data_IF_196637837527
#
_entry.id   IF_196637837527
#
_cell.length_a   1.000
_cell.length_b   1.000
_cell.length_c   1.000
_cell.angle_alpha   90.00
_cell.angle_beta   90.00
_cell.angle_gamma   90.00
#
_symmetry.space_group_name_H-M   'P 1'
#
loop_
_entity.id
_entity.type
_entity.pdbx_description
1 polymer ?
#
# COMPACT_ATOMS: atom_id res chain seq x y z
N UNK A 1 14.03 8.94 -15.59
CA UNK A 1 15.64 8.81 -15.03
C UNK A 1 16.66 8.88 -16.06
N UNK A 2 16.50 8.48 -17.23
CA UNK A 2 17.00 8.92 -18.63
C UNK A 2 17.13 10.41 -18.98
N UNK A 3 16.29 11.23 -19.00
CA UNK A 3 16.04 12.50 -19.22
C UNK A 3 16.89 13.60 -18.00
N UNK A 4 16.64 13.06 -16.79
CA UNK A 4 17.27 13.69 -15.46
C UNK A 4 19.11 13.39 -15.96
N UNK A 5 19.59 12.23 -16.29
CA UNK A 5 20.89 12.23 -16.81
C UNK A 5 21.49 13.01 -17.26
N UNK A 6 20.57 13.45 -18.57
CA UNK A 6 21.03 14.32 -19.51
C UNK A 6 20.59 15.69 -19.59
N UNK A 7 19.83 16.10 -18.68
CA UNK A 7 19.53 17.82 -18.41
C UNK A 7 19.98 18.32 -17.37
N UNK A 8 20.76 18.95 -16.94
CA UNK A 8 21.47 19.78 -15.52
C UNK A 8 19.87 20.71 -14.74
N UNK A 9 19.41 21.53 -16.06
CA UNK A 9 18.27 22.12 -15.76
C UNK A 9 17.26 21.63 -15.74
N UNK A 10 16.78 20.14 -15.94
CA UNK A 10 15.46 19.50 -15.82
C UNK A 10 15.92 18.69 -14.38
N UNK A 11 17.19 18.68 -13.71
CA UNK A 11 17.22 18.25 -12.23
C UNK A 11 17.44 19.22 -11.53
N UNK A 12 18.08 20.17 -11.40
CA UNK A 12 17.65 21.96 -10.96
C UNK A 12 16.01 21.77 -10.63
N UNK A 13 15.26 21.85 -11.67
CA UNK A 13 13.90 22.15 -11.72
C UNK A 13 13.37 20.87 -10.41
N UNK A 14 13.56 19.75 -10.89
CA UNK A 14 13.15 18.49 -10.08
C UNK A 14 13.39 18.44 -8.93
N UNK A 15 14.40 19.39 -8.32
CA UNK A 15 14.88 19.07 -6.65
C UNK A 15 14.78 20.06 -6.26
N UNK A 16 13.78 21.46 -6.97
CA UNK A 16 13.56 22.43 -6.20
C UNK A 16 11.63 22.48 -6.27
N UNK A 17 11.35 21.68 -6.90
CA UNK A 17 9.88 20.96 -7.06
C UNK A 17 9.60 19.93 -5.81
N UNK A 18 10.98 19.18 -5.35
CA UNK A 18 10.81 18.12 -4.41
C UNK A 18 10.99 18.69 -3.12
N UNK A 19 11.52 20.38 -2.90
CA UNK A 19 11.74 20.90 -1.58
C UNK A 19 10.71 21.90 -1.34
N UNK A 20 10.36 22.43 -2.38
CA UNK A 20 8.93 23.07 -2.02
C UNK A 20 7.74 22.22 -1.19
N UNK A 21 7.16 21.09 -1.81
CA UNK A 21 6.47 20.18 -1.43
C UNK A 21 7.06 19.20 -0.66
N UNK A 22 6.04 18.86 0.39
CA UNK A 22 6.44 17.92 1.44
C UNK A 22 5.45 16.56 0.43
N UNK A 23 6.01 15.51 0.17
CA UNK A 23 5.78 14.88 -1.45
C UNK A 23 5.46 13.96 0.13
N UNK A 24 5.73 13.72 0.68
CA UNK A 24 5.35 12.47 1.87
C UNK A 24 4.17 12.56 2.02
N UNK A 25 4.15 14.15 2.82
CA UNK A 25 2.88 14.64 3.63
C UNK A 25 1.42 14.42 2.39
N UNK A 26 1.79 14.98 0.63
CA UNK A 26 0.81 15.09 0.20
C UNK A 26 0.53 13.85 -0.02
N UNK A 27 1.36 12.59 -0.06
CA UNK A 27 1.19 11.44 -1.19
C UNK A 27 0.14 10.57 0.08
N UNK A 28 0.42 10.38 1.54
CA UNK A 28 -0.25 9.70 2.85
C UNK A 28 -1.67 10.66 2.89
N UNK A 29 -1.96 12.18 3.10
CA UNK A 29 -3.19 12.57 3.03
C UNK A 29 -3.78 12.78 2.54
N UNK A 30 -3.54 12.48 0.71
CA UNK A 30 -3.81 13.21 -0.06
C UNK A 30 -4.63 12.15 -0.92
N UNK A 31 -3.05 11.45 -1.53
CA UNK A 31 -2.80 10.51 -2.85
C UNK A 31 -3.30 9.62 -2.17
N UNK A 32 -2.99 8.83 -1.22
CA UNK A 32 -3.14 7.54 -0.83
C UNK A 32 -4.52 7.34 -0.71
N UNK A 33 -5.75 8.10 0.23
CA UNK A 33 -7.03 7.97 0.34
C UNK A 33 -7.78 8.11 -0.87
N UNK A 34 -7.05 8.50 -1.93
CA UNK A 34 -8.06 9.10 -3.04
C UNK A 34 -7.54 7.41 -4.01
N UNK A 35 -6.48 6.84 -3.60
CA UNK A 35 -6.16 5.44 -4.33
C UNK A 35 -6.83 4.26 -3.81
N UNK A 36 -6.96 4.73 -2.39
CA UNK A 36 -7.50 3.26 -1.70
C UNK A 36 -8.89 3.28 -1.84
N UNK A 37 -9.66 3.83 -1.95
CA UNK A 37 -10.99 4.46 -2.12
C UNK A 37 -11.48 4.06 -3.84
N UNK A 38 -10.81 4.45 -4.74
CA UNK A 38 -10.63 3.68 -6.17
C UNK A 38 -10.43 2.36 -6.26
N UNK A 39 -9.50 1.98 -5.74
CA UNK A 39 -9.22 0.30 -5.57
C UNK A 39 -10.61 -0.36 -4.61
N UNK A 40 -11.40 0.62 -3.28
CA UNK A 40 -12.15 -0.29 -3.13
C UNK A 40 -13.46 0.00 -3.70
N UNK A 41 -13.80 0.55 -4.36
CA UNK A 41 -15.06 0.73 -5.23
C UNK A 41 -15.35 0.15 -6.58
N UNK A 42 -13.59 -0.26 -6.70
CA UNK A 42 -12.85 -1.52 -7.99
C UNK A 42 -13.26 -2.78 -7.97
N UNK A 43 -13.57 -3.06 -6.34
CA UNK A 43 -13.34 -4.93 -5.70
C UNK A 43 -14.85 -5.36 -5.83
N UNK A 44 -15.11 -6.60 -6.93
CA UNK A 44 -16.68 -7.35 -6.18
C UNK A 44 -16.47 -7.79 -4.69
N UNK A 45 -17.21 -7.09 -4.20
CA UNK A 45 -17.91 -7.21 -2.72
C UNK A 45 -18.46 -7.93 -2.28
N UNK A 46 -18.98 -8.69 -3.17
CA UNK A 46 -19.60 -10.20 -2.87
C UNK A 46 -18.62 -11.48 -2.91
N UNK A 47 -17.82 -11.27 -3.72
CA UNK A 47 -16.69 -12.30 -3.72
C UNK A 47 -15.63 -11.87 -2.60
N UNK A 48 -15.49 -10.67 -2.62
CA UNK A 48 -14.72 -10.12 -1.12
C UNK A 48 -15.28 -10.45 0.53
N UNK A 49 -16.51 -10.78 0.18
CA UNK A 49 -16.71 -11.19 1.19
C UNK A 49 -17.16 -12.43 1.64
N UNK A 50 -17.37 -13.41 0.55
CA UNK A 50 -17.21 -14.68 0.47
C UNK A 50 -15.72 -15.20 0.66
N UNK A 51 -15.09 -14.55 0.29
CA UNK A 51 -13.23 -14.75 0.84
C UNK A 51 -12.24 -14.09 1.91
N UNK A 52 -13.34 -12.89 2.42
CA UNK A 52 -13.05 -12.47 3.62
C UNK A 52 -11.85 -13.40 4.37
N UNK A 53 -11.84 -14.35 4.83
CA UNK A 53 -11.15 -14.38 5.90
C UNK A 53 -9.43 -15.16 5.27
N UNK A 54 -9.72 -15.24 3.65
CA UNK A 54 -8.62 -15.79 2.90
C UNK A 54 -7.67 -14.71 3.12
N UNK A 55 -8.63 -13.61 2.74
CA UNK A 55 -7.97 -12.23 2.46
C UNK A 55 -7.25 -11.38 3.16
N UNK A 56 -7.85 -11.60 4.61
CA UNK A 56 -7.63 -10.63 5.89
C UNK A 56 -6.59 -11.83 6.29
N UNK A 57 -6.51 -13.26 6.07
CA UNK A 57 -5.37 -13.59 6.78
C UNK A 57 -4.18 -13.02 6.26
N UNK A 58 -4.37 -13.20 4.33
CA UNK A 58 -3.36 -13.24 3.65
C UNK A 58 -2.69 -11.79 3.94
N UNK A 59 -3.73 -10.87 4.09
CA UNK A 59 -3.19 -9.19 4.38
C UNK A 59 -2.40 -8.95 5.85
N UNK A 60 -3.34 -9.61 6.65
CA UNK A 60 -2.58 -9.35 8.15
C UNK A 60 -1.23 -10.36 8.44
N UNK A 61 -1.40 -11.28 8.19
CA UNK A 61 -0.11 -12.54 8.77
C UNK A 61 0.55 -12.04 7.92
N UNK A 62 0.70 -11.77 6.15
CA UNK A 62 1.56 -11.52 5.27
C UNK A 62 2.16 -10.23 5.83
N UNK A 63 1.43 -9.23 6.35
CA UNK A 63 2.55 -8.08 6.68
C UNK A 63 2.97 -7.97 8.22
N UNK A 64 2.49 -8.57 8.95
CA UNK A 64 2.85 -8.77 9.98
C UNK A 64 4.44 -9.41 10.18
N UNK A 65 4.14 -10.88 9.83
CA UNK A 65 5.56 -11.69 9.43
C UNK A 65 6.33 -11.00 8.54
N UNK A 66 6.11 -10.40 7.31
CA UNK A 66 6.95 -9.52 6.41
C UNK A 66 7.76 -8.67 7.34
N UNK A 67 7.30 -7.78 8.42
CA UNK A 67 7.63 -6.59 8.92
C UNK A 67 8.65 -7.43 9.63
N UNK A 68 8.19 -8.43 10.53
CA UNK A 68 9.21 -9.06 11.72
C UNK A 68 10.51 -9.78 11.02
N UNK A 69 10.11 -10.70 9.65
CA UNK A 69 10.96 -11.58 8.99
C UNK A 69 12.46 -10.12 8.48
N UNK A 70 11.71 -9.52 7.67
CA UNK A 70 12.67 -8.61 7.04
C UNK A 70 13.37 -7.35 8.04
N UNK A 71 12.74 -6.95 8.53
CA UNK A 71 12.82 -6.59 9.84
C UNK A 71 14.45 -7.02 10.63
N UNK A 72 14.28 -7.91 11.40
CA UNK A 72 15.24 -8.95 11.99
C UNK A 72 16.20 -9.55 10.91
N UNK A 73 16.09 -9.37 9.74
CA UNK A 73 16.97 -9.87 8.82
C UNK A 73 18.22 -9.02 8.93
N UNK A 74 17.18 -7.63 8.51
CA UNK A 74 18.34 -6.23 8.17
C UNK A 74 18.77 -5.85 9.25
N UNK A 75 18.50 -6.28 10.42
CA UNK A 75 18.92 -5.62 11.89
C UNK A 75 20.57 -6.81 12.00
N UNK A 76 20.25 -7.87 11.66
CA UNK A 76 21.17 -8.72 11.78
C UNK A 76 22.26 -8.47 10.87
N UNK A 77 22.05 -8.01 9.36
CA UNK A 77 22.62 -7.96 8.73
C UNK A 77 23.72 -6.63 8.91
N UNK A 78 23.11 -5.42 9.24
CA UNK A 78 23.67 -3.82 9.56
C UNK A 78 24.66 -4.17 10.73
N UNK A 79 24.39 -4.99 11.85
CA UNK A 79 25.01 -5.89 12.89
C UNK A 79 26.38 -6.59 12.63
N UNK A 80 26.74 -6.78 10.89
CA UNK A 80 27.74 -7.73 10.98
C UNK A 80 29.16 -6.84 10.37
N UNK A 81 30.03 -6.62 11.35
CA UNK A 81 30.98 -6.27 11.23
C UNK A 81 31.75 -5.93 9.28
N UNK A 82 31.36 -7.30 9.02
CA UNK A 82 31.56 -7.34 8.02
C UNK A 82 30.90 -6.32 6.77
N UNK A 83 29.82 -5.58 7.26
CA UNK A 83 29.34 -5.01 5.79
C UNK A 83 29.72 -3.29 6.10
N UNK A 84 30.26 -2.93 7.18
CA UNK A 84 30.65 -1.72 7.99
C UNK A 84 29.83 -0.58 8.08
N UNK A 85 28.38 -0.99 8.54
CA UNK A 85 27.47 -0.57 8.96
C UNK A 85 26.75 -0.34 10.20
N UNK A 86 27.72 -0.78 10.62
CA UNK A 86 27.15 -0.82 12.80
C UNK A 86 27.74 -0.06 13.16
N UNK A 87 28.57 1.47 12.42
CA UNK A 87 28.36 2.65 12.32
C UNK A 87 27.28 3.82 12.38
N UNK A 88 26.75 3.31 11.60
CA UNK A 88 25.26 4.17 11.29
C UNK A 88 24.22 3.67 12.56
N UNK A 89 24.78 3.30 13.02
CA UNK A 89 23.79 3.30 14.48
C UNK A 89 21.98 2.93 14.37
N UNK A 90 22.13 2.03 13.29
CA UNK A 90 20.39 1.55 13.35
C UNK A 90 20.01 0.51 14.28
N UNK A 91 18.58 1.17 15.02
CA UNK A 91 18.54 0.58 16.37
C UNK A 91 17.44 -0.98 15.29
N UNK A 92 16.74 -1.78 16.21
CA UNK A 92 16.15 -2.94 16.04
C UNK A 92 14.99 -2.31 15.33
N UNK A 93 14.36 -1.15 15.87
CA UNK A 93 12.91 -0.75 15.76
C UNK A 93 12.90 -0.03 14.35
N UNK A 94 14.07 0.48 14.15
CA UNK A 94 14.31 1.31 12.70
C UNK A 94 14.63 0.49 11.30
N UNK A 95 14.78 -1.23 12.14
CA UNK A 95 14.98 -2.18 10.95
C UNK A 95 13.67 -2.41 10.73
N UNK A 96 12.71 -2.54 11.59
CA UNK A 96 11.52 -2.92 11.87
C UNK A 96 10.46 -1.68 11.21
N UNK A 97 11.27 -0.53 11.34
CA UNK A 97 9.86 0.34 10.35
C UNK A 97 10.50 0.03 8.78
N UNK A 98 11.61 -0.36 8.71
CA UNK A 98 12.02 -0.65 7.15
C UNK A 98 10.85 -2.04 6.71
N UNK A 99 10.90 -2.91 7.77
CA UNK A 99 10.00 -3.95 7.47
C UNK A 99 8.57 -3.71 7.07
N UNK A 100 8.31 -2.87 7.83
CA UNK A 100 6.87 -2.29 7.84
C UNK A 100 6.66 -1.37 6.41
N UNK A 101 7.23 -1.00 6.76
CA UNK A 101 7.25 0.14 5.21
C UNK A 101 7.29 -0.74 3.57
N UNK A 102 7.88 -1.90 3.83
CA UNK A 102 8.57 -2.83 2.62
C UNK A 102 7.07 -3.65 2.59
N UNK A 103 6.11 -4.28 3.55
CA UNK A 103 5.15 -5.20 3.37
C UNK A 103 4.01 -5.26 2.98
N UNK A 104 3.82 -3.83 2.27
CA UNK A 104 2.10 -3.17 1.56
C UNK A 104 2.70 -3.60 -0.07
N UNK A 105 1.59 -4.14 -0.45
CA UNK A 105 1.92 -4.82 -2.26
C UNK A 105 0.87 -3.90 -3.05
N UNK A 106 1.25 -3.11 -3.67
CA UNK A 106 0.82 -2.71 -5.10
C UNK A 106 0.08 -3.54 -6.25
N UNK A 107 -1.49 -3.65 -6.56
CA UNK A 107 -2.01 -4.40 -7.24
C UNK A 107 -1.82 -4.44 -9.13
N UNK A 108 -1.84 -3.13 -8.90
CA UNK A 108 -2.42 -2.19 -10.25
C UNK A 108 -1.49 -2.88 -11.68
N UNK A 109 -0.31 -3.39 -11.79
CA UNK A 109 0.48 -3.90 -12.45
C UNK A 109 0.23 -5.45 -12.67
N UNK A 110 -0.41 -6.00 -11.48
CA UNK A 110 -0.75 -7.55 -11.66
C UNK A 110 -2.04 -7.62 -11.95
N UNK A 111 -3.01 -6.43 -11.91
CA UNK A 111 -4.84 -6.61 -11.66
C UNK A 111 -4.50 -6.72 -13.29
N UNK A 112 -3.72 -5.76 -13.65
CA UNK A 112 -3.65 -5.51 -15.73
C UNK A 112 -3.27 -6.34 -16.10
N UNK A 113 -2.56 -7.24 -15.88
CA UNK A 113 -1.95 -8.95 -16.58
C UNK A 113 -3.01 -9.63 -16.07
N UNK A 114 -2.83 -9.75 -14.97
CA UNK A 114 -4.40 -11.01 -14.34
C UNK A 114 -5.41 -11.05 -15.44
N UNK A 115 -5.92 -9.94 -15.79
CA UNK A 115 -6.93 -9.42 -16.41
C UNK A 115 -7.21 -9.79 -17.64
N UNK A 116 -5.77 -9.83 -18.39
CA UNK A 116 -5.04 -10.98 -19.63
C UNK A 116 -4.95 -11.38 -19.93
N UNK A 117 -4.91 -12.27 -18.67
CA UNK A 117 -4.69 -13.98 -18.83
C UNK A 117 -5.72 -14.84 -18.49
N UNK A 118 -7.49 -14.49 -18.45
CA UNK A 118 -8.82 -15.18 -18.27
C UNK A 118 -8.62 -15.55 -17.26
N UNK A 119 -7.79 -15.18 -15.87
CA UNK A 119 -7.72 -16.35 -14.54
C UNK A 119 -9.54 -15.67 -14.07
N UNK A 120 -10.12 -16.40 -12.81
CA UNK A 120 -11.04 -16.69 -12.14
C UNK A 120 -11.22 -14.95 -11.32
N UNK A 121 -12.86 -14.45 -11.63
CA UNK A 121 -13.20 -13.72 -11.00
C UNK A 121 -12.63 -13.17 -9.30
N UNK A 122 -12.77 -14.73 -8.63
CA UNK A 122 -12.46 -14.90 -7.66
C UNK A 122 -10.87 -14.62 -7.10
N UNK A 123 -10.21 -15.10 -8.17
CA UNK A 123 -8.81 -14.65 -7.84
C UNK A 123 -8.12 -13.31 -7.61
N UNK A 124 -8.97 -12.69 -9.01
CA UNK A 124 -8.80 -11.12 -8.91
C UNK A 124 -9.35 -10.23 -7.47
N UNK A 125 -10.24 -10.84 -7.57
CA UNK A 125 -10.57 -10.94 -6.22
C UNK A 125 -9.87 -10.49 -4.67
N UNK A 126 -9.42 -11.65 -4.87
CA UNK A 126 -8.56 -11.96 -3.73
C UNK A 126 -7.06 -11.20 -3.93
N UNK A 127 -6.82 -11.07 -4.84
CA UNK A 127 -5.60 -10.23 -5.32
C UNK A 127 -5.76 -8.28 -4.71
N UNK A 128 -6.15 -8.21 -5.48
CA UNK A 128 -7.01 -6.60 -5.28
C UNK A 128 -7.29 -6.87 -3.54
N UNK A 129 -8.21 -7.59 -3.29
CA UNK A 129 -8.94 -7.13 -1.80
C UNK A 129 -7.27 -7.89 -0.73
N UNK A 130 -6.27 -8.67 -0.90
CA UNK A 130 -5.31 -8.64 -0.36
C UNK A 130 -4.45 -7.55 -0.11
N UNK A 131 -4.06 -7.17 -1.41
CA UNK A 131 -3.72 -5.47 -1.26
C UNK A 131 -4.19 -3.86 -0.72
N UNK A 132 -5.72 -4.10 -1.37
CA UNK A 132 -6.12 -3.20 -0.61
C UNK A 132 -6.24 -3.17 0.86
N UNK A 133 -6.03 -4.12 1.80
CA UNK A 133 -6.10 -4.46 2.92
C UNK A 133 -4.81 -4.25 3.65
N UNK A 134 -4.10 -4.79 2.94
CA UNK A 134 -2.73 -4.92 3.55
C UNK A 134 -1.54 -3.91 3.29
N UNK A 135 -2.09 -2.44 2.46
CA UNK A 135 -1.76 -1.26 2.54
C UNK A 135 -2.24 -0.52 4.01
N UNK A 136 -3.89 -0.69 4.30
CA UNK A 136 -4.00 -0.64 5.51
C UNK A 136 -3.43 -0.84 6.78
N UNK A 137 -3.06 -2.18 6.64
CA UNK A 137 -2.12 -2.68 7.63
C UNK A 137 -0.93 -2.58 8.23
N UNK A 138 -0.32 -2.31 7.29
CA UNK A 138 0.82 -1.95 6.58
C UNK A 138 1.29 -0.43 7.32
N UNK A 139 0.30 0.40 7.04
CA UNK A 139 0.20 2.06 7.68
C UNK A 139 0.07 2.06 9.08
N UNK A 140 -0.53 1.17 9.54
CA UNK A 140 -0.91 0.80 11.01
C UNK A 140 0.23 0.52 11.69
N UNK A 141 0.69 -0.60 11.09
CA UNK A 141 1.57 -1.36 11.47
C UNK A 141 3.16 -0.50 11.72
N UNK A 142 3.34 0.36 10.57
CA UNK A 142 3.95 1.73 10.47
C UNK A 142 4.09 2.63 11.66
N UNK A 143 2.72 3.37 11.37
CA UNK A 143 2.45 4.20 12.31
C UNK A 143 2.79 3.86 14.00
N UNK A 144 2.59 2.52 14.23
CA UNK A 144 2.39 1.56 15.77
C UNK A 144 4.22 1.93 15.75
N UNK A 145 4.96 1.43 15.05
CA UNK A 145 6.37 1.42 14.71
C UNK A 145 6.91 2.99 15.17
N UNK A 146 6.62 3.64 14.55
CA UNK A 146 7.15 4.93 14.29
C UNK A 146 6.61 5.81 15.76
N UNK A 147 5.50 5.75 16.43
CA UNK A 147 5.32 6.10 17.49
C UNK A 147 6.11 5.17 18.47
N UNK A 148 6.93 3.91 18.44
CA UNK A 148 7.43 3.44 19.23
C UNK A 148 9.00 4.24 19.46
N UNK A 149 9.28 4.54 18.24
CA UNK A 149 10.54 4.85 17.70
C UNK A 149 10.71 6.48 18.47
N UNK A 150 9.23 7.25 18.46
CA UNK A 150 9.10 8.71 18.91
C UNK A 150 9.17 9.07 20.35
N UNK A 151 8.72 7.92 21.11
CA UNK A 151 8.18 7.87 22.48
C UNK A 151 9.27 7.02 23.55
N UNK A 152 10.16 6.35 22.53
CA UNK A 152 11.23 6.05 23.62
C UNK A 152 10.82 4.63 23.88
N UNK A 153 11.39 3.25 23.69
CA UNK A 153 11.10 1.71 23.94
C UNK A 153 10.35 1.99 25.50
N UNK A 154 11.72 2.55 26.43
CA UNK A 154 11.22 3.09 27.87
C UNK A 154 9.96 3.34 28.35
N UNK A 155 9.55 3.75 28.10
CA UNK A 155 8.08 4.36 27.69
C UNK A 155 6.38 3.30 27.24
N UNK A 156 7.24 2.40 26.71
CA UNK A 156 5.74 1.88 26.24
C UNK A 156 5.88 0.41 26.96
N UNK A 157 4.74 0.32 26.46
CA UNK A 157 4.11 -1.29 27.31
C UNK A 157 3.45 -1.80 26.09
N UNK A 158 3.61 -3.17 26.52
CA UNK A 158 3.13 -3.86 25.74
C UNK A 158 1.71 -3.81 25.39
N UNK A 159 0.79 -3.65 26.77
CA UNK A 159 -0.86 -3.00 26.75
C UNK A 159 -0.97 -1.98 25.84
N UNK A 160 0.31 -0.72 26.31
CA UNK A 160 -0.27 0.96 25.24
C UNK A 160 0.14 0.41 23.69
N UNK A 161 1.51 -0.62 23.05
CA UNK A 161 0.98 -0.50 22.10
C UNK A 161 -0.26 -1.52 21.72
N UNK A 162 -0.82 -2.05 22.48
CA UNK A 162 -1.74 -3.18 21.35
C UNK A 162 -3.08 -2.18 21.67
N UNK A 163 -3.26 -1.29 22.67
CA UNK A 163 -4.51 -0.70 22.55
C UNK A 163 -3.82 0.43 21.27
N UNK A 164 -3.17 1.17 21.09
CA UNK A 164 -2.76 2.02 20.00
C UNK A 164 -3.40 1.40 18.65
N UNK A 165 -3.02 0.15 18.44
CA UNK A 165 -3.14 -0.60 17.33
C UNK A 165 -4.91 -0.83 17.18
N UNK A 166 -5.20 -1.31 18.35
CA UNK A 166 -6.77 -1.86 18.21
C UNK A 166 -7.22 -0.35 17.99
N UNK A 167 -7.19 0.59 18.66
CA UNK A 167 -7.82 1.71 18.29
C UNK A 167 -7.51 2.17 16.77
N UNK A 168 -6.44 2.40 16.11
CA UNK A 168 -6.49 2.35 15.03
C UNK A 168 -7.37 1.58 14.01
N UNK A 169 -7.21 0.34 14.19
CA UNK A 169 -7.95 -0.15 13.41
C UNK A 169 -9.60 0.14 13.56
N UNK A 170 -9.45 -0.76 14.69
CA UNK A 170 -11.20 -0.77 14.88
C UNK A 170 -11.88 0.62 14.86
N UNK A 171 -10.99 1.77 15.24
CA UNK A 171 -11.40 3.33 14.99
C UNK A 171 -11.34 3.39 13.55
N UNK A 172 -10.98 2.77 12.65
CA UNK A 172 -10.48 3.01 10.96
C UNK A 172 -11.90 2.54 10.70
N UNK A 173 -12.00 1.11 11.12
CA UNK A 173 -13.41 0.17 10.46
C UNK A 173 -14.66 0.90 11.03
N UNK A 174 -14.62 1.63 12.18
CA UNK A 174 -16.36 1.67 12.47
C UNK A 174 -16.47 3.29 11.83
N UNK A 175 -15.21 4.12 11.84
CA UNK A 175 -14.97 5.43 11.16
C UNK A 175 -15.70 5.44 9.71
N UNK A 176 -15.07 3.97 9.24
CA UNK A 176 -15.27 4.16 7.76
C UNK A 176 -16.83 3.26 7.36
N UNK A 177 -16.98 3.03 8.51
CA UNK A 177 -18.47 2.32 8.62
C UNK A 177 -19.66 3.11 8.42
N UNK A 178 -19.26 4.06 9.38
CA UNK A 178 -20.54 4.87 9.55
C UNK A 178 -20.29 6.08 8.35
N UNK A 179 -19.12 6.82 8.30
CA UNK A 179 -19.11 7.41 7.01
C UNK A 179 -20.12 6.82 5.64
N UNK A 180 -19.29 5.49 4.92
CA UNK A 180 -19.62 4.81 4.15
C UNK A 180 -21.60 4.56 4.47
N UNK A 181 -22.11 4.68 5.47
CA UNK A 181 -23.39 4.54 5.74
C UNK A 181 -24.13 5.83 5.12
N UNK A 182 -23.85 6.89 6.27
CA UNK A 182 -24.08 8.64 5.69
C UNK A 182 -23.82 8.58 4.50
N UNK A 183 -22.78 8.53 3.43
CA UNK A 183 -22.48 8.52 2.10
C UNK A 183 -23.67 7.33 1.69
N UNK A 184 -24.24 6.59 1.55
CA UNK A 184 -25.34 5.72 0.90
C UNK A 184 -26.30 6.47 1.21
N UNK A 185 -26.55 7.15 2.51
CA UNK A 185 -27.97 7.63 2.78
C UNK A 185 -28.69 9.02 2.04
N UNK A 186 -26.96 9.73 1.81
CA UNK A 186 -26.89 11.05 1.66
C UNK A 186 -27.11 10.74 -0.35
N UNK A 187 -26.58 9.79 -0.64
CA UNK A 187 -26.55 9.74 -2.51
C UNK A 187 -28.20 9.02 -2.44
N UNK A 188 -28.67 8.27 -2.11
CA UNK A 188 -29.92 7.87 -2.12
C UNK A 188 -30.94 9.14 -1.66
N UNK A 189 -30.80 9.81 -1.13
CA UNK A 189 -31.51 10.68 -0.37
C UNK A 189 -31.93 11.90 -1.55
N UNK A 190 -30.48 12.61 -2.16
CA UNK A 190 -30.56 12.97 -3.71
C UNK A 190 -31.91 12.91 -4.88
N UNK A 191 -32.17 11.70 -5.43
CA UNK A 191 -32.78 11.14 -6.05
C UNK A 191 -32.43 11.77 -7.65
N UNK A 192 -31.50 10.75 -8.08
CA UNK A 192 -31.22 10.34 -9.41
C UNK A 192 -31.28 11.29 -10.34
N UNK A 193 -31.19 13.00 -10.61
CA UNK A 193 -31.73 13.98 -11.45
C UNK A 193 -29.46 14.32 -11.90
N UNK A 194 -28.95 14.35 -10.46
CA UNK A 194 -27.65 14.89 -10.74
C UNK A 194 -26.45 13.83 -10.78
N UNK A 195 -25.83 13.19 -11.87
CA UNK A 195 -24.81 11.94 -11.52
C UNK A 195 -23.25 12.64 -10.90
N UNK A 196 -23.07 14.33 -10.72
CA UNK A 196 -22.32 15.27 -10.75
C UNK A 196 -22.36 15.14 -8.90
N UNK A 197 -23.52 14.76 -8.11
CA UNK A 197 -23.60 15.27 -6.87
C UNK A 197 -23.04 13.87 -6.23
N UNK A 198 -23.40 12.79 -7.08
CA UNK A 198 -22.76 11.55 -6.23
C UNK A 198 -21.17 11.86 -6.16
N UNK A 199 -20.53 11.76 -7.51
CA UNK A 199 -18.86 12.25 -7.36
C UNK A 199 -18.60 13.31 -6.56
N UNK A 200 -19.31 14.35 -6.06
CA UNK A 200 -19.06 15.69 -5.17
C UNK A 200 -19.21 14.69 -4.07
N UNK A 201 -20.30 13.79 -3.77
CA UNK A 201 -20.35 13.64 -2.14
C UNK A 201 -18.92 12.18 -1.85
N UNK A 202 -19.28 11.38 -2.58
CA UNK A 202 -18.09 10.51 -3.03
C UNK A 202 -16.11 11.26 -2.35
N UNK A 203 -16.18 12.32 -3.37
CA UNK A 203 -14.77 13.09 -3.18
C UNK A 203 -14.78 14.03 -1.66
N UNK A 204 -15.79 14.38 -1.17
CA UNK A 204 -16.02 15.11 0.09
C UNK A 204 -15.65 13.70 1.20
N UNK A 205 -16.31 13.38 0.63
CA UNK A 205 -16.13 11.80 2.17
C UNK A 205 -14.50 11.32 2.03
N UNK A 206 -14.22 11.37 0.95
CA UNK A 206 -12.65 10.78 0.45
C UNK A 206 -11.71 11.86 1.49
N UNK A 207 -11.85 12.94 1.27
CA UNK A 207 -10.83 14.22 1.97
C UNK A 207 -11.66 14.34 3.18
N UNK A 208 -13.00 14.20 3.96
CA UNK A 208 -13.17 14.45 5.17
C UNK A 208 -12.55 13.11 5.82
N UNK A 209 -12.59 12.07 5.41
CA UNK A 209 -12.03 10.92 5.86
C UNK A 209 -10.66 11.14 6.80
N UNK A 210 -9.78 11.31 6.11
CA UNK A 210 -8.12 11.73 7.17
C UNK A 210 -8.37 12.85 8.01
N UNK A 211 -8.90 13.72 7.73
CA UNK A 211 -8.89 15.06 8.89
C UNK A 211 -9.97 14.04 9.82
N UNK A 212 -11.15 13.36 9.89
CA UNK A 212 -11.47 13.03 11.45
C UNK A 212 -11.01 11.91 12.08
N UNK A 213 -10.21 11.66 11.10
CA UNK A 213 -9.20 10.11 11.23
C UNK A 213 -8.34 10.75 12.57
N UNK A 214 -7.60 11.52 11.91
CA UNK A 214 -6.19 12.07 12.75
C UNK A 214 -6.94 13.22 13.91
N UNK A 215 -7.86 13.50 14.27
CA UNK A 215 -8.47 14.05 15.29
C UNK A 215 -8.71 12.99 16.25
N UNK A 216 -9.19 11.59 15.85
CA UNK A 216 -9.33 10.57 17.29
C UNK A 216 -8.68 9.25 16.94
N UNK A 217 -7.35 9.97 16.23
CA UNK A 217 -6.18 8.44 15.96
C UNK A 217 -6.21 7.26 15.38
N UNK A 218 -7.47 7.24 14.53
CA UNK A 218 -7.80 6.27 13.48
C UNK A 218 -7.26 6.02 12.67
N UNK A 219 -7.12 4.87 11.94
CA UNK A 219 -6.04 4.82 10.36
C UNK A 219 -7.24 5.24 9.33
N UNK A 220 -6.70 6.24 8.98
CA UNK A 220 -7.52 6.65 7.85
C UNK A 220 -7.18 6.25 6.08
N UNK A 221 -6.66 5.25 6.31
CA UNK A 221 -6.49 4.15 5.34
C UNK A 221 -7.50 3.32 5.46
N UNK A 222 -7.63 2.52 6.78
CA UNK A 222 -8.88 1.51 6.93
C UNK A 222 -9.92 1.94 7.21
N UNK A 223 -10.44 3.29 7.00
CA UNK A 223 -11.71 4.26 7.02
C UNK A 223 -12.32 4.45 5.66
N UNK A 224 -11.11 5.28 4.74
CA UNK A 224 -11.43 5.14 3.35
C UNK A 224 -11.64 3.69 2.37
N UNK A 225 -11.30 2.88 2.61
CA UNK A 225 -10.92 1.77 2.64
C UNK A 225 -12.33 0.61 2.72
N UNK A 226 -12.89 0.90 3.83
CA UNK A 226 -14.22 0.41 4.49
C UNK A 226 -15.15 1.34 3.96
N UNK A 227 -15.27 2.64 4.02
CA UNK A 227 -15.96 3.69 3.30
C UNK A 227 -16.53 3.07 1.91
N UNK A 228 -15.22 3.10 0.98
CA UNK A 228 -15.62 2.81 -0.29
C UNK A 228 -16.14 1.24 -0.85
N UNK A 229 -15.72 0.49 -0.22
CA UNK A 229 -16.46 -0.58 0.51
C UNK A 229 -18.21 -1.03 0.21
N UNK A 230 -18.59 0.18 1.49
CA UNK A 230 -19.66 0.56 1.31
C UNK A 230 -20.68 0.73 0.20
N UNK A 231 -19.89 2.35 0.25
CA UNK A 231 -20.58 2.50 -0.88
C UNK A 231 -20.39 1.98 -2.79
N UNK A 232 -19.39 1.04 -2.77
CA UNK A 232 -19.60 0.36 -4.00
C UNK A 232 -20.70 -0.62 -4.21
N UNK A 233 -21.36 -1.26 -2.61
CA UNK A 233 -22.56 -1.60 -3.21
C UNK A 233 -23.36 -1.08 -3.83
N UNK A 234 -24.03 0.35 -3.59
CA UNK A 234 -24.77 1.07 -4.06
C UNK A 234 -24.66 1.32 -5.68
N UNK A 235 -22.93 2.25 -6.07
CA UNK A 235 -22.82 1.77 -7.59
C UNK A 235 -23.08 0.54 -8.39
N UNK A 236 -22.73 -0.57 -7.84
CA UNK A 236 -22.83 -2.33 -8.03
C UNK A 236 -24.27 -2.36 -8.51
N UNK A 237 -25.41 -2.18 -7.73
CA UNK A 237 -26.52 -2.38 -7.92
C UNK A 237 -27.03 -1.12 -8.95
N UNK A 238 -26.39 0.37 -9.30
CA UNK A 238 -26.76 1.11 -9.78
C UNK A 238 -26.46 0.29 -11.35
N UNK A 239 -25.47 -0.04 -11.58
CA UNK A 239 -24.43 -0.90 -12.85
C UNK A 239 -25.48 -1.81 -13.30
N UNK A 240 -26.08 -2.25 -12.68
CA UNK A 240 -27.35 -3.55 -13.09
C UNK A 240 -28.47 -3.07 -13.36
N UNK A 241 -28.93 -2.13 -12.39
CA UNK A 241 -30.17 -1.54 -13.02
C UNK A 241 -30.79 -0.78 -14.22
N UNK A 242 -31.16 -0.54 -14.70
CA UNK A 242 -31.88 -0.13 -16.33
C UNK A 242 -32.03 1.69 -16.05
N UNK A 243 -31.66 1.68 -17.20
CA UNK A 243 -32.06 3.62 -18.16
C UNK A 243 -30.73 4.46 -16.93
N UNK A 244 -31.51 5.93 -16.53
CA UNK A 244 -30.58 6.17 -15.98
C UNK A 244 -29.56 5.60 -14.50
N UNK A 245 -30.25 5.19 -13.72
CA UNK A 245 -29.17 4.57 -12.47
C UNK A 245 -28.01 4.00 -13.21
N UNK A 246 -28.21 3.26 -14.09
CA UNK A 246 -26.59 2.30 -14.65
C UNK A 246 -25.71 3.10 -15.23
N UNK A 247 -25.97 4.52 -15.96
CA UNK A 247 -25.56 5.39 -16.17
C UNK A 247 -24.81 6.04 -15.28
N UNK A 248 -25.55 6.52 -13.55
CA UNK A 248 -25.20 6.84 -12.91
C UNK A 248 -24.17 5.79 -12.19
N UNK A 249 -24.19 4.42 -12.06
CA UNK A 249 -22.75 4.05 -11.54
C UNK A 249 -22.02 3.81 -12.55
N UNK A 250 -22.19 4.01 -13.77
CA UNK A 250 -20.87 3.89 -14.50
C UNK A 250 -20.10 5.34 -14.62
N UNK A 251 -21.23 6.46 -14.33
CA UNK A 251 -20.11 7.79 -14.43
C UNK A 251 -19.37 7.67 -13.59
N UNK A 252 -19.81 7.51 -12.50
CA UNK A 252 -19.33 7.42 -10.67
C UNK A 252 -17.77 6.21 -10.82
N UNK A 253 -17.78 5.34 -11.37
CA UNK A 253 -17.16 4.17 -11.41
C UNK A 253 -15.33 5.03 -12.16
N UNK A 254 -16.15 4.95 -13.38
CA UNK A 254 -14.88 5.88 -14.71
C UNK A 254 -14.29 6.71 -14.08
N UNK A 255 -15.19 8.13 -13.67
CA UNK A 255 -14.39 8.88 -12.81
C UNK A 255 -13.24 8.33 -11.69
N UNK A 256 -13.86 7.50 -10.74
CA UNK A 256 -12.93 6.99 -10.10
C UNK A 256 -11.63 6.13 -10.51
N UNK A 257 -12.08 5.55 -11.32
CA UNK A 257 -11.11 4.53 -12.53
C UNK A 257 -10.09 5.62 -12.91
N UNK A 258 -10.76 6.76 -13.67
CA UNK A 258 -9.91 7.65 -14.16
C UNK A 258 -8.81 8.32 -13.61
N UNK A 259 -9.35 8.72 -12.18
CA UNK A 259 -8.71 9.46 -10.94
C UNK A 259 -7.53 8.70 -10.73
N UNK A 260 -7.62 7.60 -10.43
CA UNK A 260 -7.02 6.13 -10.31
C UNK A 260 -5.54 5.84 -10.96
N UNK A 261 -5.88 5.95 -12.13
CA UNK A 261 -4.85 6.29 -13.47
C UNK A 261 -3.83 7.54 -13.31
N UNK A 262 -4.62 8.39 -13.39
CA UNK A 262 -3.75 9.85 -13.15
C UNK A 262 -3.36 9.82 -11.72
N UNK A 263 -3.80 9.36 -10.59
CA UNK A 263 -3.18 9.53 -9.42
C UNK A 263 -1.54 8.81 -9.41
N UNK A 264 -1.70 7.23 -9.87
CA UNK A 264 -0.86 5.92 -10.33
C UNK A 264 0.03 6.81 -11.08
N UNK A 265 -0.18 7.24 -11.93
CA UNK A 265 0.46 7.79 -13.49
C UNK A 265 1.51 9.22 -12.29
N UNK A 266 1.48 9.95 -11.60
CA UNK A 266 1.81 10.98 -10.95
C UNK A 266 2.76 10.42 -9.85
N UNK A 267 2.20 9.32 -9.12
CA UNK A 267 3.08 8.89 -8.09
C UNK A 267 4.32 8.09 -8.78
N UNK A 268 4.22 7.39 -10.06
CA UNK A 268 5.05 6.92 -10.70
C UNK A 268 6.18 8.01 -11.67
N UNK A 269 5.62 8.99 -11.78
CA UNK A 269 6.75 10.38 -11.82
C UNK A 269 7.62 10.63 -10.83
N UNK A 270 6.79 10.75 -9.38
CA UNK A 270 7.25 11.61 -8.17
C UNK A 270 8.41 10.27 -7.52
N UNK A 271 8.29 9.33 -7.47
CA UNK A 271 9.11 8.15 -7.52
C UNK A 271 10.39 7.94 -8.53
N UNK A 272 10.06 8.56 -9.83
CA UNK A 272 11.06 8.57 -10.39
C UNK A 272 12.08 9.60 -10.06
N UNK A 273 11.61 10.78 -9.69
CA UNK A 273 12.23 12.13 -9.38
C UNK A 273 13.03 12.26 -8.18
N UNK A 274 12.51 11.45 -7.12
CA UNK A 274 12.96 11.32 -5.63
C UNK A 274 13.99 10.35 -5.47
N UNK A 275 14.17 9.59 -6.79
CA UNK A 275 15.59 8.59 -6.44
C UNK A 275 16.61 9.01 -7.16
N UNK A 276 16.56 10.27 -7.84
CA UNK A 276 17.96 11.13 -8.64
C UNK A 276 18.94 11.25 -7.21
N UNK A 277 18.42 12.44 -5.87
CA UNK A 277 19.60 12.52 -4.83
C UNK A 277 19.57 11.33 -4.14
N UNK A 278 19.00 10.32 -4.28
CA UNK A 278 19.51 8.97 -3.30
C UNK A 278 20.60 8.53 -4.35
N UNK A 279 20.78 8.72 -5.57
CA UNK A 279 21.91 7.72 -5.93
C UNK A 279 23.21 8.84 -6.16
N UNK A 280 22.95 10.02 -5.61
CA UNK A 280 24.51 10.73 -5.57
C UNK A 280 24.86 10.07 -4.20
N UNK A 281 24.31 9.17 -3.10
CA UNK A 281 24.75 9.23 -2.04
C UNK A 281 25.17 7.70 -1.88
N UNK A 282 24.78 6.88 -3.55
CA UNK A 282 25.37 5.46 -3.79
C UNK A 282 26.35 4.87 -3.92
N UNK A 283 26.86 3.90 -2.74
CA UNK A 283 27.87 3.33 -2.58
C UNK A 283 28.01 2.16 -3.27
N UNK A 284 28.89 1.78 -3.77
CA UNK A 284 29.23 0.34 -4.52
C UNK A 284 28.47 -0.90 -3.84
N UNK A 285 29.43 -0.57 -2.61
CA UNK A 285 29.74 -1.24 -1.51
C UNK A 285 28.20 -1.89 -0.47
N UNK A 286 27.03 -0.96 -0.88
CA UNK A 286 25.48 -1.44 -0.99
C UNK A 286 25.33 -2.32 -1.70
N UNK A 287 25.48 -3.01 -2.92
CA UNK A 287 24.94 -3.67 -3.88
C UNK A 287 24.64 -5.22 -3.18
N UNK A 288 26.01 -5.15 -2.59
CA UNK A 288 25.75 -6.80 -2.15
C UNK A 288 24.40 -6.93 -1.06
N UNK A 289 24.09 -6.05 -0.22
CA UNK A 289 23.74 -5.49 1.28
C UNK A 289 21.83 -5.62 0.37
N UNK A 290 21.74 -4.77 -1.03
CA UNK A 290 20.49 -4.30 -1.51
C UNK A 290 20.22 -5.65 -2.19
N UNK A 291 21.22 -6.68 -2.72
CA UNK A 291 21.09 -8.24 -3.25
C UNK A 291 19.86 -9.14 -2.09
N UNK A 292 20.89 -8.89 -1.17
CA UNK A 292 20.31 -9.96 0.27
C UNK A 292 18.85 -9.16 0.17
N UNK A 293 18.76 -8.35 0.81
CA UNK A 293 17.25 -7.26 0.86
C UNK A 293 16.53 -7.84 0.09
N UNK A 294 16.97 -7.91 -1.30
CA UNK A 294 16.01 -8.13 -1.94
C UNK A 294 15.07 -9.58 -2.03
N UNK A 295 16.50 -10.65 -2.26
CA UNK A 295 16.22 -12.33 -1.63
C UNK A 295 15.09 -12.16 -0.60
N UNK A 296 15.84 -11.23 0.42
CA UNK A 296 14.69 -11.86 2.11
C UNK A 296 13.15 -11.21 1.78
N UNK A 297 13.12 -9.75 1.09
CA UNK A 297 12.07 -9.51 1.24
C UNK A 297 11.31 -10.83 0.03
N UNK A 298 11.48 -10.95 -1.02
CA UNK A 298 10.88 -11.92 -1.52
C UNK A 298 10.43 -13.48 -1.30
N UNK A 299 11.74 -13.87 -0.11
CA UNK A 299 11.88 -15.47 0.48
C UNK A 299 10.03 -14.72 1.47
N UNK A 300 10.23 -13.78 2.19
CA UNK A 300 9.65 -13.19 3.31
C UNK A 300 7.91 -13.33 2.76
N UNK A 301 8.02 -12.96 1.29
CA UNK A 301 6.91 -12.66 0.66
C UNK A 301 5.83 -14.00 0.51
N UNK A 302 7.09 -14.45 0.10
CA UNK A 302 6.91 -16.11 -0.38
C UNK A 302 5.85 -17.49 0.74
N UNK A 303 6.85 -17.03 2.03
CA UNK A 303 6.37 -17.30 3.32
C UNK A 303 5.03 -17.42 3.98
N UNK A 304 4.86 -15.59 3.87
CA UNK A 304 3.80 -14.85 3.92
C UNK A 304 2.41 -15.21 3.60
N UNK A 305 2.83 -15.89 2.14
CA UNK A 305 1.65 -16.57 1.28
C UNK A 305 1.18 -17.74 1.12
N UNK A 306 2.55 -18.41 0.89
CA UNK A 306 2.20 -19.81 0.78
C UNK A 306 1.84 -20.68 2.39
N UNK A 307 2.21 -20.27 3.52
CA UNK A 307 1.88 -20.81 4.68
C UNK A 307 0.12 -20.63 5.12
N UNK A 308 -0.22 -19.56 4.46
CA UNK A 308 -2.07 -19.63 4.82
C UNK A 308 -2.52 -20.04 4.09
N UNK A 309 -2.04 -20.05 2.80
CA UNK A 309 -2.87 -20.67 1.68
C UNK A 309 -2.66 -21.90 1.96
N UNK A 310 -1.49 -22.74 2.68
CA UNK A 310 -1.36 -24.05 2.33
C UNK A 310 -2.57 -24.59 3.96
N UNK A 311 -2.13 -23.52 4.80
CA UNK A 311 -3.72 -24.25 5.83
C UNK A 311 -4.90 -23.29 5.81
N UNK A 312 -5.17 -22.57 4.76
CA UNK A 312 -6.40 -22.89 4.38
C UNK A 312 -7.36 -23.64 3.23
N UNK A 313 -6.27 -24.32 2.25
CA UNK A 313 -6.46 -25.47 0.99
C UNK A 313 -6.92 -26.82 1.57
N UNK A 314 -7.14 -26.41 3.26
CA UNK A 314 -7.87 -27.90 3.98
C UNK A 314 -9.25 -27.79 3.57
N UNK A 315 -10.06 -26.55 3.25
CA UNK A 315 -11.04 -25.68 3.78
C UNK A 315 -11.76 -24.83 2.26
N UNK A 316 -10.64 -24.43 1.72
CA UNK A 316 -11.08 -23.45 0.30
C UNK A 316 -10.18 -24.19 -0.91
N UNK A 317 -10.79 -24.20 -2.31
CA UNK A 317 -10.14 -24.75 -3.31
C UNK A 317 -9.14 -23.27 -3.57
N UNK A 318 -7.94 -23.20 -4.41
CA UNK A 318 -7.44 -22.29 -4.90
C UNK A 318 -7.18 -22.84 -6.27
N UNK A 319 -7.16 -22.00 -7.25
CA UNK A 319 -6.57 -22.01 -8.26
C UNK A 319 -5.34 -22.86 -8.63
N UNK A 320 -4.78 -23.39 -9.60
CA UNK A 320 -3.34 -23.70 -9.42
C UNK A 320 -2.45 -22.21 -9.57
N UNK A 321 -1.40 -22.46 -9.25
CA UNK A 321 -0.60 -21.22 -9.01
C UNK A 321 -1.09 -19.89 -8.29
N UNK A 322 -2.00 -20.17 -7.49
CA UNK A 322 -2.61 -18.59 -6.94
C UNK A 322 -1.52 -18.27 -6.06
N UNK A 323 -0.87 -19.25 -5.66
CA UNK A 323 0.42 -18.82 -4.35
C UNK A 323 1.04 -18.06 -4.78
N UNK A 324 1.60 -18.66 -6.22
CA UNK A 324 2.79 -18.31 -6.61
C UNK A 324 2.63 -17.04 -7.18
N UNK A 325 1.38 -16.85 -8.06
CA UNK A 325 0.93 -15.40 -8.44
C UNK A 325 0.85 -14.15 -7.22
N UNK A 326 0.19 -14.67 -6.20
CA UNK A 326 0.07 -13.18 -4.95
C UNK A 326 1.50 -13.35 -4.89
N UNK A 327 2.63 -13.93 -4.68
CA UNK A 327 3.94 -13.93 -4.18
C UNK A 327 4.98 -13.30 -5.10
N UNK A 328 4.99 -13.42 -6.70
CA UNK A 328 5.83 -12.67 -7.39
C UNK A 328 4.87 -11.49 -8.04
N UNK A 329 3.43 -11.41 -8.26
CA UNK A 329 2.62 -10.30 -7.72
C UNK A 329 2.65 -9.73 -7.22
N UNK A 330 3.45 -9.93 -5.92
CA UNK A 330 3.40 -8.18 -4.60
C UNK A 330 4.35 -7.49 -4.90
N UNK A 331 3.83 -6.49 -6.08
CA UNK A 331 4.67 -5.72 -6.28
C UNK A 331 4.97 -4.36 -5.28
N UNK A 332 6.21 -3.81 -5.01
CA UNK A 332 6.22 -2.88 -4.03
C UNK A 332 6.05 -1.27 -4.96
N UNK A 333 4.94 -0.38 -4.35
CA UNK A 333 4.62 0.33 -4.80
C UNK A 333 4.88 2.22 -4.12
N UNK A 334 4.43 3.05 -4.53
CA UNK A 334 4.66 4.00 -4.12
C UNK A 334 4.18 4.31 -2.29
N UNK A 335 3.36 3.24 -2.24
CA UNK A 335 3.37 3.59 -0.41
C UNK A 335 5.02 3.28 0.16
N UNK A 336 5.12 2.41 -0.09
CA UNK A 336 6.74 2.12 0.63
C UNK A 336 7.59 3.27 0.70
N UNK A 337 7.79 3.91 -0.46
CA UNK A 337 8.11 5.17 -1.10
C UNK A 337 8.00 6.37 0.33
N UNK A 338 6.73 6.25 -0.16
CA UNK A 338 6.02 7.83 0.77
C UNK A 338 6.71 7.30 2.74
N UNK A 339 6.26 6.24 3.29
CA UNK A 339 6.79 5.88 4.58
C UNK A 339 8.12 6.00 4.48
N UNK A 340 8.98 5.56 3.87
CA UNK A 340 10.42 5.87 3.60
C UNK A 340 10.83 7.43 4.20
N UNK A 341 10.30 8.29 2.93
CA UNK A 341 10.41 9.76 2.94
C UNK A 341 9.76 10.64 4.22
N UNK A 342 9.29 9.74 5.04
CA UNK A 342 8.06 10.13 5.99
C UNK A 342 8.92 9.96 7.62
N UNK A 343 10.35 8.97 7.49
CA UNK A 343 11.39 8.60 7.92
C UNK A 343 11.54 9.88 9.55
N UNK A 344 12.11 9.97 10.47
CA UNK A 344 11.86 10.88 11.35
C UNK A 344 13.86 11.20 11.19
N UNK A 345 14.34 12.32 10.86
CA UNK A 345 15.60 12.57 11.00
C UNK A 345 16.60 12.06 12.36
N UNK A 346 15.79 11.86 13.27
CA UNK A 346 17.04 11.59 14.27
C UNK A 346 17.21 10.31 13.89
N UNK A 347 16.76 8.98 13.09
CA UNK A 347 17.21 8.02 12.39
C UNK A 347 18.92 8.27 12.26
N UNK A 348 19.02 9.77 11.48
CA UNK A 348 20.81 10.15 11.27
C UNK A 348 21.00 9.36 9.55
N UNK A 349 22.16 9.16 9.23
CA UNK A 349 22.71 8.62 8.20
C UNK A 349 22.07 6.67 7.82
N UNK A 350 21.45 6.03 8.92
CA UNK A 350 20.50 5.08 8.65
C UNK A 350 19.21 5.12 7.68
N UNK A 351 18.61 6.44 7.35
CA UNK A 351 17.60 6.81 7.08
C UNK A 351 17.84 7.03 5.34
N UNK A 352 18.98 7.52 4.79
CA UNK A 352 19.49 7.01 3.60
C UNK A 352 19.90 5.67 3.57
N UNK A 353 20.49 4.66 4.41
CA UNK A 353 20.21 3.42 4.01
C UNK A 353 19.28 3.13 3.83
N UNK A 354 17.93 2.89 4.72
CA UNK A 354 16.88 2.61 4.31
C UNK A 354 16.06 3.49 3.22
N UNK A 355 16.34 4.27 2.68
CA UNK A 355 15.76 5.09 1.26
C UNK A 355 16.34 4.35 0.43
N UNK A 356 17.79 4.12 0.05
CA UNK A 356 18.56 3.51 -0.67
C UNK A 356 17.91 1.60 -1.08
N UNK A 357 17.79 1.62 0.31
CA UNK A 357 17.14 -0.18 0.04
C UNK A 357 16.08 -0.08 -0.30
N UNK A 358 15.17 0.88 0.01
CA UNK A 358 13.66 1.12 -0.66
C UNK A 358 13.54 1.36 -2.03
N UNK A 359 14.02 2.00 -2.68
CA UNK A 359 14.06 2.55 -3.66
C UNK A 359 14.45 1.10 -4.53
N UNK A 360 15.93 0.57 -4.54
CA UNK A 360 16.14 -0.92 -5.06
C UNK A 360 15.30 -2.12 -4.79
N UNK A 361 14.87 -1.92 -4.05
CA UNK A 361 13.52 -3.25 -3.66
C UNK A 361 12.30 -2.67 -4.48
N UNK A 362 11.76 -1.35 -4.15
CA UNK A 362 10.88 -0.84 -5.64
C UNK A 362 11.15 -1.11 -6.71
N UNK A 363 12.41 -0.32 -7.51
CA UNK A 363 12.68 -0.50 -8.64
C UNK A 363 12.60 -2.28 -8.78
N UNK A 364 13.08 -2.94 -8.20
CA UNK A 364 13.34 -4.45 -8.81
C UNK A 364 12.38 -5.24 -9.04
N UNK A 365 10.87 -4.81 -7.79
CA UNK A 365 10.04 -5.75 -8.02
C UNK A 365 8.96 -5.06 -9.47
N UNK A 366 9.09 -3.70 -9.75
CA UNK A 366 8.61 -3.43 -10.94
C UNK A 366 9.36 -3.31 -12.10
N UNK A 367 10.28 -3.83 -12.50
CA UNK A 367 11.23 -4.26 -13.55
C UNK A 367 11.70 -5.34 -13.74
N UNK A 368 11.68 -6.42 -12.50
CA UNK A 368 11.84 -7.69 -12.87
C UNK A 368 10.39 -8.47 -12.54
N UNK A 369 9.96 -8.43 -11.34
CA UNK A 369 8.95 -8.93 -10.93
C UNK A 369 7.65 -8.63 -11.98
N UNK A 370 7.31 -7.30 -11.98
CA UNK A 370 6.21 -7.23 -12.88
C UNK A 370 6.46 -7.49 -14.20
N UNK A 371 7.68 -7.72 -14.71
CA UNK A 371 8.09 -7.78 -16.78
C UNK A 371 7.90 -9.60 -16.58
N UNK A 372 8.38 -9.81 -15.32
CA UNK A 372 8.56 -11.42 -15.39
C UNK A 372 7.09 -12.20 -14.98
N UNK A 373 6.55 -11.60 -14.49
CA UNK A 373 5.08 -12.04 -13.92
C UNK A 373 3.79 -12.86 -14.94
N UNK A 374 4.28 -12.51 -16.46
CA UNK A 374 3.83 -13.27 -17.32
C UNK A 374 3.75 -14.22 -17.51
N UNK A 375 5.60 -14.22 -17.41
CA UNK A 375 6.24 -16.06 -18.06
C UNK A 375 5.74 -16.71 -16.57
N UNK A 376 5.61 -16.53 -15.66
CA UNK A 376 5.36 -17.06 -14.51
C UNK A 376 4.11 -17.90 -14.30
N UNK A 377 3.24 -16.88 -14.84
CA UNK A 377 2.01 -17.43 -15.35
C UNK A 377 1.53 -18.75 -16.00
N UNK A 378 2.22 -18.33 -17.60
CA UNK A 378 2.42 -19.16 -18.47
C UNK A 378 2.92 -20.41 -18.54
N UNK A 379 3.96 -20.50 -17.60
CA UNK A 379 4.75 -22.20 -17.29
C UNK A 379 4.28 -22.72 -16.75
#
# INVERSE_FOLDING_TARGET
LIVGIISPEFLSIATSLTQQFDFSELLINVMLPFLLFAGAISVNVHELLNDKWVILLLASFGVIFSTFAVGTAVFWITQQPLFGLSEMGLTYVDCLLFGALIAPTDPIAVLAMVKKMNLSSVTETRIAGESLFNDGIGVVVFLTLLSIKMEGIENITPQSVSLLFINEVVGGVILGAVMGFLGLKLVKYIENEHVELEVIITLSLVLLAPLISHQFHFSAVLAVVVMGLFLNQNIDSDKKAEGLQKAMGDYVYKFWHLLDETLNAILFILIGLEIIPILQNFALGYVFIIIMVIIIVVVSRGIGVFLPITLLSIKKQFEEKTALIITWGGLRGGLSVALALNLPDSIGEGKDLILILTYSVVLFTILVQGLTLKKIVKS
#
